data_IF_361140320177
#
_entry.id   IF_361140320177
#
_cell.length_a   1.000
_cell.length_b   1.000
_cell.length_c   1.000
_cell.angle_alpha   90.00
_cell.angle_beta   90.00
_cell.angle_gamma   90.00
#
_symmetry.space_group_name_H-M   'P 1'
#
loop_
_entity.id
_entity.type
_entity.pdbx_description
1 polymer ?
#
# COMPACT_ATOMS: atom_id res chain seq x y z
N UNK A 1 -36.70 -3.66 -12.31
CA UNK A 1 -36.30 -3.09 -10.71
C UNK A 1 -35.23 -3.06 -11.09
N UNK A 2 -34.64 -1.93 -11.20
CA UNK A 2 -33.11 -1.42 -11.01
C UNK A 2 -32.26 -1.88 -9.82
N UNK A 3 -31.76 -2.98 -10.04
CA UNK A 3 -31.61 -2.94 -8.19
C UNK A 3 -30.44 -2.14 -7.59
N UNK A 4 -30.58 -2.83 -6.67
CA UNK A 4 -29.23 -1.54 -5.84
C UNK A 4 -28.07 -1.75 -6.50
N UNK A 5 -27.29 -0.77 -6.48
CA UNK A 5 -25.70 -0.86 -7.10
C UNK A 5 -24.43 -0.44 -6.42
N UNK A 6 -23.75 -0.73 -5.32
CA UNK A 6 -22.84 -0.16 -4.62
C UNK A 6 -21.79 -0.14 -6.04
N UNK A 7 -21.16 1.20 -5.96
CA UNK A 7 -19.74 1.74 -6.86
C UNK A 7 -18.76 1.90 -6.20
N UNK A 8 -17.59 0.93 -6.47
CA UNK A 8 -16.29 0.75 -6.16
C UNK A 8 -15.76 1.20 -7.33
N UNK A 9 -14.55 1.71 -7.54
CA UNK A 9 -13.65 2.12 -7.73
C UNK A 9 -12.77 0.93 -8.53
N UNK A 10 -11.52 1.06 -9.57
CA UNK A 10 -10.83 -0.16 -9.89
C UNK A 10 -10.01 0.85 -10.42
N UNK A 11 -8.72 0.52 -11.13
CA UNK A 11 -7.49 0.67 -11.76
C UNK A 11 -8.18 1.03 -12.58
N UNK A 12 -8.36 0.42 -13.96
CA UNK A 12 -9.42 0.67 -14.96
C UNK A 12 -10.75 1.82 -14.69
N UNK A 13 -11.50 1.79 -13.84
CA UNK A 13 -12.32 3.04 -13.91
C UNK A 13 -12.41 3.34 -12.34
N UNK A 14 -12.08 4.26 -12.56
CA UNK A 14 -12.29 5.42 -11.10
C UNK A 14 -12.68 6.88 -11.56
N UNK A 15 -13.56 7.33 -10.97
CA UNK A 15 -13.60 8.92 -11.31
C UNK A 15 -13.24 9.67 -9.62
N UNK A 16 -12.12 10.09 -10.11
CA UNK A 16 -11.44 11.21 -9.20
C UNK A 16 -12.43 12.18 -8.75
N UNK A 17 -12.91 12.66 -7.79
CA UNK A 17 -13.50 14.05 -7.00
C UNK A 17 -12.52 15.23 -7.29
N UNK A 18 -13.01 15.92 -6.63
CA UNK A 18 -12.29 16.96 -6.26
C UNK A 18 -11.92 18.29 -4.81
N UNK A 19 -11.49 19.21 -4.76
CA UNK A 19 -11.83 20.21 -3.86
C UNK A 19 -12.48 21.37 -4.80
N UNK A 20 -13.59 21.86 -4.83
CA UNK A 20 -14.02 23.60 -4.63
C UNK A 20 -13.98 24.13 -3.57
N UNK A 21 -13.36 25.47 -4.35
CA UNK A 21 -12.78 26.13 -2.92
C UNK A 21 -13.80 27.54 -2.94
N UNK A 22 -13.84 28.29 -1.70
CA UNK A 22 -14.91 29.86 -1.83
C UNK A 22 -13.48 30.62 -1.30
N UNK A 23 -12.86 30.52 -0.19
CA UNK A 23 -11.82 31.21 0.27
C UNK A 23 -10.97 30.20 1.01
N UNK A 24 -10.13 29.27 0.65
CA UNK A 24 -9.34 28.29 0.82
C UNK A 24 -7.98 28.08 -0.03
N UNK A 25 -7.04 27.34 0.05
CA UNK A 25 -5.91 26.54 -0.40
C UNK A 25 -6.39 25.16 -0.48
N UNK A 26 -6.71 24.85 -1.91
CA UNK A 26 -6.69 23.08 -2.13
C UNK A 26 -5.76 22.14 -1.57
N UNK A 27 -4.47 22.71 -1.74
CA UNK A 27 -3.49 22.20 -1.25
C UNK A 27 -3.48 21.72 0.82
N UNK A 28 -4.00 22.89 1.14
CA UNK A 28 -4.47 22.44 2.29
C UNK A 28 -5.45 20.92 2.72
N UNK A 29 -6.32 20.29 1.44
CA UNK A 29 -6.90 19.04 1.97
C UNK A 29 -6.01 18.33 1.44
N UNK A 30 -4.80 18.22 0.50
CA UNK A 30 -3.90 16.85 -0.24
C UNK A 30 -4.67 16.38 -0.55
N UNK A 31 -5.64 16.41 -1.76
CA UNK A 31 -6.35 15.83 -1.92
C UNK A 31 -5.99 15.02 -3.52
N UNK A 32 -5.53 13.25 -3.27
CA UNK A 32 -5.05 12.48 -4.24
C UNK A 32 -6.28 10.84 -4.52
N UNK A 33 -6.58 10.40 -5.37
CA UNK A 33 -7.25 9.39 -5.82
C UNK A 33 -6.03 8.05 -5.72
N UNK A 34 -6.40 6.98 -4.71
CA UNK A 34 -5.67 6.26 -5.11
C UNK A 34 -5.76 5.01 -6.12
N UNK A 35 -5.97 5.21 -6.89
CA UNK A 35 -6.14 4.32 -8.20
C UNK A 35 -5.07 4.67 -9.08
N UNK A 36 -5.52 6.57 -9.21
CA UNK A 36 -4.78 7.31 -10.12
C UNK A 36 -2.97 7.10 -9.54
N UNK A 37 -3.07 6.95 -8.17
CA UNK A 37 -1.71 7.21 -7.87
C UNK A 37 -0.64 5.95 -8.15
N UNK A 38 -1.58 4.67 -7.88
CA UNK A 38 -0.93 3.39 -8.23
C UNK A 38 -1.07 3.35 -9.90
N UNK A 39 -2.15 3.54 -10.34
CA UNK A 39 -1.82 3.67 -11.98
C UNK A 39 -0.59 4.10 -12.59
N UNK A 40 0.21 5.16 -12.00
CA UNK A 40 1.18 6.50 -12.21
C UNK A 40 2.70 5.95 -11.32
N UNK A 41 2.89 4.60 -11.15
CA UNK A 41 3.36 4.47 -9.89
C UNK A 41 4.23 2.96 -10.64
N UNK A 42 5.53 3.08 -10.23
CA UNK A 42 6.08 1.73 -10.62
C UNK A 42 5.29 0.40 -9.61
N UNK A 43 5.55 -0.71 -10.23
CA UNK A 43 5.16 -2.35 -9.62
C UNK A 43 5.61 -1.99 -7.96
N UNK A 44 4.75 -2.00 -7.23
CA UNK A 44 5.07 -2.39 -5.46
C UNK A 44 6.00 -1.00 -5.25
N UNK A 45 5.97 0.51 -5.82
CA UNK A 45 6.22 1.38 -5.02
C UNK A 45 5.39 1.85 -4.05
N UNK A 46 5.77 1.94 -2.89
CA UNK A 46 4.74 2.19 -1.87
C UNK A 46 4.88 3.78 -1.52
N UNK A 47 3.54 4.86 -2.35
CA UNK A 47 3.44 6.16 -2.26
C UNK A 47 2.99 5.97 -1.26
N UNK A 48 3.15 7.25 -0.54
CA UNK A 48 2.48 8.12 0.62
C UNK A 48 1.46 9.02 0.08
N UNK A 49 -0.15 8.15 0.43
CA UNK A 49 -1.19 8.97 -0.34
C UNK A 49 -1.72 9.80 1.34
N UNK A 50 -2.11 9.40 2.28
CA UNK A 50 -1.75 10.31 3.38
C UNK A 50 -0.74 9.99 4.94
N UNK A 51 -0.65 11.11 5.36
CA UNK A 51 0.69 11.18 6.38
C UNK A 51 0.17 12.05 7.65
N UNK A 52 -0.33 11.60 9.03
CA UNK A 52 -0.14 11.92 9.93
C UNK A 52 0.66 11.85 10.89
N UNK A 53 1.50 12.78 11.50
CA UNK A 53 3.06 12.71 12.26
C UNK A 53 3.91 11.08 11.08
N UNK A 54 3.98 10.32 11.92
CA UNK A 54 4.94 9.29 11.40
C UNK A 54 4.13 7.93 10.88
N UNK A 55 2.94 8.01 11.31
CA UNK A 55 1.81 7.48 10.14
C UNK A 55 1.55 7.26 8.98
N UNK A 56 1.53 6.50 7.98
CA UNK A 56 0.79 6.64 6.86
C UNK A 56 0.40 5.80 6.31
N UNK A 57 -0.37 6.65 5.24
CA UNK A 57 -1.45 5.34 4.38
C UNK A 57 -0.28 5.26 3.03
N UNK A 58 -0.07 4.40 2.80
CA UNK A 58 0.62 4.34 1.31
C UNK A 58 -0.78 3.14 0.36
N UNK A 59 -0.06 3.56 -1.20
CA UNK A 59 -0.90 3.05 -2.47
C UNK A 59 0.32 2.63 -3.08
N UNK A 60 0.14 1.13 -3.41
CA UNK A 60 0.97 0.59 -4.50
C UNK A 60 0.30 0.08 -5.35
N UNK A 61 0.41 -0.14 -6.76
CA UNK A 61 0.16 -1.12 -7.61
C UNK A 61 1.04 -2.47 -7.81
N UNK A 62 -0.13 -3.53 -7.08
CA UNK A 62 0.38 -4.83 -7.22
C UNK A 62 0.43 -5.28 -8.90
N UNK A 63 1.91 -6.25 -9.09
CA UNK A 63 1.71 -6.54 -10.38
C UNK A 63 2.85 -7.30 -10.78
N UNK A 64 3.20 -8.75 -10.84
CA UNK A 64 3.72 -9.63 -10.95
C UNK A 64 4.07 -9.97 -9.31
N UNK A 65 5.14 -10.09 -9.22
CA UNK A 65 5.70 -10.53 -7.80
C UNK A 65 7.00 -9.38 -7.35
N UNK A 66 6.51 -9.13 -6.26
CA UNK A 66 7.58 -7.95 -5.24
C UNK A 66 8.38 -9.40 -4.70
N UNK A 67 9.80 -8.45 -4.28
CA UNK A 67 10.62 -8.54 -2.77
C UNK A 67 9.79 -9.01 -1.71
N UNK A 68 11.23 -9.35 -0.73
CA UNK A 68 10.38 -9.56 0.60
C UNK A 68 10.37 -8.26 1.50
N UNK A 69 9.78 -8.24 1.79
CA UNK A 69 9.45 -6.94 2.91
C UNK A 69 9.30 -7.14 4.66
N UNK A 70 9.92 -6.80 6.03
CA UNK A 70 9.88 -7.06 6.91
C UNK A 70 9.39 -5.79 7.54
N UNK A 71 9.15 -5.49 9.03
CA UNK A 71 8.82 -4.60 9.61
C UNK A 71 8.62 -5.12 11.07
N UNK A 72 9.30 -3.98 11.97
CA UNK A 72 9.96 -3.62 12.94
C UNK A 72 8.44 -3.71 14.13
N UNK A 73 6.91 -3.13 13.19
CA UNK A 73 6.06 -3.78 13.97
C UNK A 73 4.74 -4.31 13.20
N UNK A 74 3.73 -4.63 13.49
CA UNK A 74 2.62 -4.87 12.53
C UNK A 74 1.94 -3.52 11.25
N UNK A 75 1.75 -4.10 10.79
CA UNK A 75 1.51 -3.20 9.47
C UNK A 75 -0.20 -3.80 9.01
N UNK A 76 -0.50 -3.27 7.93
CA UNK A 76 -1.92 -4.02 7.42
C UNK A 76 -2.04 -3.48 6.07
N UNK A 77 -2.44 -4.86 4.99
CA UNK A 77 -2.69 -4.23 3.79
C UNK A 77 -4.12 -4.61 3.15
N UNK A 78 -4.66 -3.93 2.38
CA UNK A 78 -5.89 -3.97 2.02
C UNK A 78 -5.76 -4.05 0.54
N UNK A 79 -6.90 -4.87 0.22
CA UNK A 79 -6.81 -4.83 -1.50
C UNK A 79 -8.40 -4.22 -2.29
N UNK A 80 -7.27 -3.23 -2.30
CA UNK A 80 -8.87 -1.96 -3.54
C UNK A 80 -9.25 -2.02 -4.70
N UNK A 81 -8.52 -3.44 -5.27
CA UNK A 81 -8.92 -3.61 -6.74
C UNK A 81 -7.74 -5.29 -7.20
N UNK A 82 -8.43 -5.72 -7.77
CA UNK A 82 -7.93 -6.89 -8.26
C UNK A 82 -7.75 -8.25 -6.98
N UNK A 83 -6.58 -8.80 -7.41
CA UNK A 83 -6.44 -10.40 -6.42
C UNK A 83 -5.20 -9.76 -6.31
N UNK A 84 -4.92 -10.23 -5.24
CA UNK A 84 -3.82 -10.27 -4.17
C UNK A 84 -2.90 -11.55 -3.66
N UNK A 85 -1.92 -11.77 -3.92
CA UNK A 85 -1.49 -13.36 -2.62
C UNK A 85 -0.54 -12.58 -1.60
N UNK A 86 -1.07 -13.37 -0.38
CA UNK A 86 0.19 -12.40 0.38
C UNK A 86 0.73 -13.76 1.21
N UNK A 87 2.39 -13.86 0.85
CA UNK A 87 2.84 -15.32 1.44
C UNK A 87 3.95 -14.82 2.20
N UNK A 88 4.12 -15.20 3.70
CA UNK A 88 4.81 -15.32 5.00
C UNK A 88 5.37 -16.21 5.31
N UNK A 89 6.69 -15.98 5.78
CA UNK A 89 7.81 -16.25 6.44
C UNK A 89 7.90 -15.97 7.70
N UNK A 90 7.66 -16.83 8.73
CA UNK A 90 8.71 -16.33 10.02
C UNK A 90 9.91 -16.22 10.26
N UNK A 91 10.55 -15.10 9.84
CA UNK A 91 11.99 -14.58 10.18
C UNK A 91 12.37 -15.46 11.58
N UNK A 92 13.87 -16.36 11.23
CA UNK A 92 14.53 -17.04 12.50
C UNK A 92 15.11 -15.79 13.11
N UNK A 93 15.50 -15.16 12.94
CA UNK A 93 16.41 -13.90 13.17
C UNK A 93 15.82 -12.56 12.63
N UNK A 94 14.77 -11.84 13.31
CA UNK A 94 14.14 -10.66 12.27
C UNK A 94 15.01 -9.71 12.79
N UNK A 95 15.86 -9.65 14.22
CA UNK A 95 16.74 -8.25 14.28
C UNK A 95 17.65 -8.12 13.27
N UNK A 96 18.50 -9.17 12.98
CA UNK A 96 19.06 -9.79 11.68
C UNK A 96 19.39 -8.74 10.08
N UNK A 97 17.57 -8.73 10.24
CA UNK A 97 17.27 -8.10 8.46
C UNK A 97 15.99 -6.67 8.84
N UNK A 98 15.82 -6.60 10.04
CA UNK A 98 15.17 -5.46 10.40
C UNK A 98 15.46 -4.57 11.70
N UNK A 99 15.77 -3.79 11.82
CA UNK A 99 16.61 -3.05 13.17
C UNK A 99 14.99 -2.71 13.67
N UNK A 100 15.27 -3.42 15.21
CA UNK A 100 14.11 -3.55 15.81
C UNK A 100 13.69 -2.16 16.45
N UNK A 101 14.64 -0.82 16.47
CA UNK A 101 14.26 0.40 16.88
C UNK A 101 13.62 1.14 15.37
N UNK A 102 13.77 0.49 14.38
CA UNK A 102 13.05 1.45 12.71
C UNK A 102 11.54 1.08 12.70
N UNK A 103 11.68 2.06 12.03
CA UNK A 103 9.92 2.04 11.69
C UNK A 103 9.39 1.86 10.40
N UNK A 104 8.49 1.73 10.05
CA UNK A 104 8.31 1.30 8.62
C UNK A 104 8.56 -0.21 8.03
N UNK A 105 8.14 -0.49 6.51
CA UNK A 105 8.59 -1.45 5.89
C UNK A 105 10.15 -1.19 5.63
N UNK A 106 10.81 -2.25 5.40
CA UNK A 106 12.40 -2.28 4.90
C UNK A 106 11.85 -3.46 3.70
N UNK A 107 12.98 -3.18 3.13
CA UNK A 107 13.04 -3.83 1.41
C UNK A 107 14.06 -5.38 1.58
N UNK A 108 13.87 -6.29 1.85
CA UNK A 108 14.65 -7.92 2.38
C UNK A 108 15.23 -8.30 1.46
N UNK A 109 15.04 -7.92 -0.44
CA UNK A 109 15.18 -8.32 -1.84
C UNK A 109 14.59 -9.60 -1.89
N UNK A 110 14.89 -10.35 -3.29
CA UNK A 110 13.95 -11.29 -3.63
C UNK A 110 14.04 -12.61 -3.04
N UNK A 111 15.63 -12.71 -2.51
CA UNK A 111 15.58 -14.30 -1.89
C UNK A 111 14.82 -14.25 -0.73
N UNK A 112 14.66 -15.32 -0.59
CA UNK A 112 13.53 -15.95 0.33
C UNK A 112 14.48 -16.15 1.68
N UNK A 113 13.77 -15.20 2.85
CA UNK A 113 14.68 -15.06 4.06
C UNK A 113 14.61 -16.11 5.03
N UNK A 114 15.71 -16.61 5.52
CA UNK A 114 15.94 -17.65 6.27
C UNK A 114 14.77 -17.49 7.29
N UNK A 115 13.82 -18.88 7.84
CA UNK A 115 12.39 -18.93 8.27
C UNK A 115 11.41 -19.84 8.05
N UNK A 116 10.50 -20.04 8.88
CA UNK A 116 9.59 -20.88 8.54
C UNK A 116 8.68 -20.45 7.81
N UNK A 117 8.02 -20.84 6.52
CA UNK A 117 6.96 -20.90 6.20
C UNK A 117 5.79 -20.68 7.16
N UNK A 118 5.02 -19.50 7.42
CA UNK A 118 3.70 -19.41 7.71
C UNK A 118 2.33 -19.33 7.24
N UNK A 119 2.55 -19.10 5.54
CA UNK A 119 1.51 -19.63 5.06
C UNK A 119 1.17 -18.59 4.01
N UNK A 120 0.09 -18.51 3.38
CA UNK A 120 -0.58 -17.77 2.28
C UNK A 120 -1.91 -17.00 2.09
N UNK A 121 -2.30 -16.21 2.15
CA UNK A 121 -3.43 -15.40 1.83
C UNK A 121 -4.00 -14.68 0.65
N UNK A 122 -5.26 -14.95 0.24
CA UNK A 122 -5.88 -14.24 -1.23
C UNK A 122 -6.29 -13.29 -0.90
N UNK A 123 -6.11 -12.10 -1.35
CA UNK A 123 -7.14 -11.01 -1.03
C UNK A 123 -7.67 -10.61 -2.26
N UNK A 124 -9.41 -10.81 -2.20
CA UNK A 124 -9.83 -10.32 -3.20
C UNK A 124 -10.12 -8.50 -2.62
N UNK A 125 -10.81 -7.68 -3.70
CA UNK A 125 -11.14 -6.52 -3.21
C UNK A 125 -12.02 -6.18 -1.89
N UNK A 126 -12.06 -5.46 -1.28
CA UNK A 126 -11.92 -5.30 0.19
C UNK A 126 -11.27 -6.10 1.17
N UNK A 127 -10.72 -6.98 0.80
CA UNK A 127 -10.13 -7.55 1.90
C UNK A 127 -8.94 -7.10 2.64
N UNK A 128 -8.66 -7.43 4.06
CA UNK A 128 -7.52 -7.26 4.73
C UNK A 128 -6.94 -8.52 5.05
N UNK A 129 -5.63 -8.09 5.04
CA UNK A 129 -4.44 -9.06 6.38
C UNK A 129 -3.71 -8.44 6.71
N UNK A 130 -3.45 -9.00 8.20
CA UNK A 130 -2.33 -8.32 8.84
C UNK A 130 -1.08 -8.76 8.26
N UNK A 131 0.13 -8.06 8.88
CA UNK A 131 1.18 -8.31 8.22
C UNK A 131 2.15 -8.41 8.97
N UNK A 132 2.04 -9.78 10.29
CA UNK A 132 2.38 -9.54 11.56
C UNK A 132 4.07 -9.33 11.61
N UNK A 133 4.44 -8.49 12.98
CA UNK A 133 6.00 -8.14 12.93
C UNK A 133 6.54 -9.32 13.36
N UNK A 134 8.38 -8.91 13.24
CA UNK A 134 8.80 -10.38 13.23
C UNK A 134 8.12 -11.61 11.89
N UNK A 135 7.39 -10.88 10.51
CA UNK A 135 7.25 -11.93 9.92
C UNK A 135 8.07 -10.90 8.93
N UNK A 136 8.88 -11.76 7.61
CA UNK A 136 8.87 -11.44 6.60
C UNK A 136 7.87 -12.02 5.23
N UNK A 137 7.13 -10.58 4.49
CA UNK A 137 5.98 -11.00 4.15
C UNK A 137 6.57 -11.03 2.10
N UNK A 138 5.69 -10.92 1.06
CA UNK A 138 5.55 -10.81 0.20
C UNK A 138 4.41 -10.70 -1.12
N UNK A 139 4.49 -10.23 -2.10
CA UNK A 139 3.06 -9.85 -3.10
C UNK A 139 3.33 -10.79 -4.00
N UNK A 140 2.24 -11.57 -4.72
CA UNK A 140 2.16 -11.80 -6.11
C UNK A 140 0.95 -10.90 -6.60
N UNK A 141 0.50 -10.73 -7.95
CA UNK A 141 -0.77 -10.44 -8.27
C UNK A 141 -0.46 -10.80 -10.30
N UNK A 142 -1.03 -11.83 -10.35
CA UNK A 142 -1.21 -11.67 -11.70
C UNK A 142 -1.53 -11.16 -12.77
N UNK A 143 -2.71 -9.92 -12.58
CA UNK A 143 -3.25 -8.92 -13.06
C UNK A 143 -2.42 -7.73 -12.05
N UNK A 144 -2.19 -6.45 -12.59
CA UNK A 144 -2.41 -5.04 -12.13
C UNK A 144 -3.65 -5.02 -11.04
N UNK A 145 -3.29 -4.80 -10.02
CA UNK A 145 -4.16 -4.52 -8.68
C UNK A 145 -3.36 -3.47 -7.63
N UNK A 146 -4.40 -3.31 -7.27
CA UNK A 146 -4.47 -1.97 -6.36
C UNK A 146 -4.43 -2.53 -4.12
N UNK A 147 -3.25 -1.91 -3.85
CA UNK A 147 -3.54 -2.09 -2.64
C UNK A 147 -2.91 -0.87 -1.43
N UNK A 148 -3.24 -0.95 -0.47
CA UNK A 148 -3.32 0.00 0.46
C UNK A 148 -2.27 -0.70 1.85
N UNK A 149 -1.25 0.22 2.41
CA UNK A 149 -1.08 -0.11 3.46
C UNK A 149 -1.11 0.94 4.52
N UNK A 150 -1.45 0.66 5.78
CA UNK A 150 -1.58 1.10 7.27
C UNK A 150 -0.40 0.49 7.66
N UNK A 151 0.96 1.95 8.20
CA UNK A 151 1.98 1.44 8.38
C UNK A 151 2.59 2.93 9.07
N UNK A 152 3.82 2.87 9.43
CA UNK A 152 4.52 4.58 9.57
C UNK A 152 5.57 4.43 8.40
N UNK A 153 6.16 5.66 8.19
CA UNK A 153 6.67 6.62 7.48
C UNK A 153 8.34 5.84 7.66
N UNK A 154 8.84 4.93 6.60
CA UNK A 154 10.05 4.22 6.45
C UNK A 154 10.86 4.17 5.42
N UNK A 155 11.88 3.09 5.01
CA UNK A 155 13.00 3.40 4.35
C UNK A 155 11.91 3.44 2.58
N UNK A 156 11.16 2.10 2.45
CA UNK A 156 10.25 2.33 1.40
C UNK A 156 9.33 3.42 0.93
N UNK A 157 8.84 4.29 1.75
CA UNK A 157 7.43 5.61 1.70
C UNK A 157 8.14 6.00 0.85
N UNK A 158 7.76 6.50 -0.42
CA UNK A 158 7.97 7.32 -1.52
C UNK A 158 6.99 8.62 -1.31
N UNK A 159 7.31 9.97 -1.44
CA UNK A 159 6.62 11.05 -1.09
C UNK A 159 7.14 11.89 -2.30
N UNK A 160 5.87 12.16 -3.35
CA UNK A 160 5.34 12.72 -4.00
C UNK A 160 4.56 13.39 -4.27
N UNK A 161 3.81 14.32 -3.33
CA UNK A 161 3.29 15.32 -2.69
C UNK A 161 2.78 15.77 -3.59
N UNK A 162 3.44 16.84 -4.20
CA UNK A 162 3.30 18.05 -5.04
C UNK A 162 3.19 17.22 -6.61
N UNK A 163 3.35 16.37 -6.73
CA UNK A 163 2.78 14.61 -8.29
C UNK A 163 1.85 14.48 -8.45
N UNK A 164 0.92 13.83 -6.81
CA UNK A 164 -0.22 13.72 -6.59
C UNK A 164 -1.59 13.92 -6.07
N UNK A 165 -1.29 15.39 -5.79
CA UNK A 165 -2.31 16.03 -5.15
C UNK A 165 -3.00 17.32 -6.18
N UNK A 166 -4.38 17.93 -5.69
CA UNK A 166 -4.88 19.19 -6.04
C UNK A 166 -3.88 20.25 -6.07
N UNK A 167 -3.40 21.11 -6.93
CA UNK A 167 -2.73 22.26 -6.52
C UNK A 167 -3.53 23.13 -6.70
N UNK A 168 -4.34 22.86 -7.75
CA UNK A 168 -5.16 24.09 -8.26
C UNK A 168 -6.80 23.89 -8.14
N UNK A 169 -8.12 25.07 -7.60
CA UNK A 169 -9.35 24.91 -7.92
C UNK A 169 -9.81 23.89 -8.91
N UNK A 170 -11.20 23.27 -8.84
CA UNK A 170 -11.69 22.46 -9.85
C UNK A 170 -12.24 23.56 -10.42
#
# INVERSE_FOLDING_TARGET
MDGVVTQFGSLRDYRKGGVEIIDDNPKNYVFSNVFEVADTSAPYERVAVGKNFEYVIETARAEGVSGWFGCAHDEFVLCMDGAVEVHFVKLDDPDAVVDPEGEGAVALGDAIPAGRKMGRVVLGRGHMAMLPVGAAYRFQADTPSVILFQTIEGAVTVHKWATICQTEAA
#
